data_IF_609975175215
#
_entry.id   IF_609975175215
#
_cell.length_a   1.000
_cell.length_b   1.000
_cell.length_c   1.000
_cell.angle_alpha   90.00
_cell.angle_beta   90.00
_cell.angle_gamma   90.00
#
_symmetry.space_group_name_H-M   'P 1'
#
loop_
_entity.id
_entity.type
_entity.pdbx_description
1 polymer ?
#
# COMPACT_ATOMS: atom_id res chain seq x y z
N UNK A 1 3.28 12.24 -15.66
CA UNK A 1 2.99 12.63 -14.76
C UNK A 1 2.81 13.88 -15.37
N UNK A 2 3.64 14.85 -14.95
CA UNK A 2 3.53 16.52 -14.95
C UNK A 2 2.38 16.77 -16.39
N UNK A 3 3.28 16.38 -17.17
CA UNK A 3 2.26 16.90 -18.83
C UNK A 3 0.75 16.26 -18.97
N UNK A 4 0.66 14.43 -18.27
CA UNK A 4 -0.75 14.62 -17.85
C UNK A 4 -1.60 15.18 -17.40
N UNK A 5 -1.30 15.75 -16.33
CA UNK A 5 -2.21 16.78 -15.36
C UNK A 5 -1.92 18.31 -16.00
N UNK A 6 -1.39 18.32 -16.93
CA UNK A 6 -1.41 19.67 -17.54
C UNK A 6 -0.47 20.64 -16.62
N UNK A 7 0.64 20.36 -16.14
CA UNK A 7 1.70 20.60 -15.61
C UNK A 7 2.73 20.49 -16.13
N UNK A 8 3.42 22.10 -16.50
CA UNK A 8 4.78 22.18 -16.98
C UNK A 8 5.81 22.14 -15.99
N UNK A 9 6.84 21.11 -16.43
CA UNK A 9 7.86 21.05 -15.59
C UNK A 9 8.85 22.20 -14.76
N UNK A 10 8.46 23.10 -15.10
CA UNK A 10 9.12 24.46 -14.94
C UNK A 10 8.24 24.65 -13.38
N UNK A 11 7.17 24.30 -13.46
CA UNK A 11 5.90 25.05 -12.41
C UNK A 11 6.31 24.26 -10.99
N UNK A 12 6.99 23.17 -11.15
CA UNK A 12 7.26 21.81 -10.18
C UNK A 12 9.00 22.07 -9.69
N UNK A 13 9.11 22.15 -8.40
CA UNK A 13 10.71 22.31 -7.80
C UNK A 13 10.66 20.72 -7.52
N UNK A 14 11.37 20.37 -7.90
CA UNK A 14 11.60 18.45 -7.52
C UNK A 14 12.81 18.38 -6.62
N UNK A 15 12.38 18.01 -5.44
CA UNK A 15 13.60 17.51 -4.90
C UNK A 15 13.77 15.50 -4.98
N UNK A 16 14.50 15.08 -4.83
CA UNK A 16 14.80 13.58 -5.07
C UNK A 16 15.36 13.08 -3.35
N UNK A 17 14.97 12.42 -2.68
CA UNK A 17 15.17 12.04 -1.58
C UNK A 17 14.64 10.61 -1.17
N UNK A 18 15.84 9.51 -0.12
CA UNK A 18 15.00 8.11 0.44
C UNK A 18 13.49 8.01 -0.06
N UNK A 19 13.13 7.30 0.13
CA UNK A 19 11.19 6.84 -0.41
C UNK A 19 11.11 7.08 1.47
N UNK A 20 11.80 6.56 2.03
CA UNK A 20 11.43 6.91 3.51
C UNK A 20 11.50 8.03 4.14
N UNK A 21 12.01 8.99 3.43
CA UNK A 21 12.11 10.44 3.99
C UNK A 21 11.18 11.32 3.59
N UNK A 22 10.57 10.91 2.18
CA UNK A 22 9.24 11.42 1.29
C UNK A 22 8.11 11.79 2.13
N UNK A 23 7.94 10.48 3.34
CA UNK A 23 6.63 10.80 3.60
C UNK A 23 6.99 11.96 5.67
N UNK A 24 8.01 12.14 5.84
CA UNK A 24 8.26 12.24 6.39
C UNK A 24 8.46 14.20 6.13
N UNK A 25 9.09 14.31 5.21
CA UNK A 25 9.70 15.44 4.29
C UNK A 25 8.21 16.51 4.18
N UNK A 26 7.16 15.69 3.48
CA UNK A 26 5.98 15.98 3.10
C UNK A 26 4.89 16.50 4.50
N UNK A 27 4.78 15.65 5.39
CA UNK A 27 4.11 15.97 6.85
C UNK A 27 5.14 17.44 7.69
N UNK A 28 6.50 17.71 7.41
CA UNK A 28 6.73 18.63 8.31
C UNK A 28 6.56 19.83 6.75
N UNK A 29 5.61 19.32 5.89
CA UNK A 29 6.15 21.11 5.42
C UNK A 29 6.72 21.72 4.38
N UNK A 30 8.41 20.23 4.49
CA UNK A 30 9.40 20.53 3.14
C UNK A 30 9.06 20.48 1.87
N UNK A 31 8.18 19.41 1.86
CA UNK A 31 7.72 19.42 0.51
C UNK A 31 6.45 19.21 0.46
N UNK A 32 5.24 20.18 -0.91
CA UNK A 32 4.25 20.26 -0.52
C UNK A 32 3.41 18.58 -1.26
N UNK A 33 4.51 17.89 -1.84
CA UNK A 33 3.51 16.67 -2.35
C UNK A 33 4.97 15.46 -2.66
N UNK A 34 4.40 14.36 -2.18
CA UNK A 34 5.42 13.47 -1.99
C UNK A 34 5.12 12.15 -3.08
N UNK A 35 5.78 11.18 -4.00
CA UNK A 35 5.63 10.13 -4.28
C UNK A 35 5.62 9.19 -3.47
N UNK A 36 4.29 8.43 -2.68
CA UNK A 36 4.44 7.28 -1.90
C UNK A 36 3.89 6.16 -2.49
N UNK A 37 4.30 5.34 -1.74
CA UNK A 37 3.41 3.90 -1.88
C UNK A 37 1.95 3.78 -1.11
N UNK A 38 1.09 3.64 -1.83
CA UNK A 38 -0.10 3.72 -1.32
C UNK A 38 -0.71 2.61 -0.05
N UNK A 39 -0.21 1.79 0.02
CA UNK A 39 -0.01 0.85 1.30
C UNK A 39 0.69 1.25 2.67
N UNK A 40 1.51 2.18 2.47
CA UNK A 40 2.72 2.54 3.64
C UNK A 40 1.49 2.92 4.90
N UNK A 41 2.30 2.15 6.19
CA UNK A 41 1.61 2.99 7.46
C UNK A 41 1.95 4.36 7.51
N UNK A 42 2.89 4.55 7.09
CA UNK A 42 3.51 6.06 7.68
C UNK A 42 2.45 6.98 6.97
N UNK A 43 1.62 6.89 6.26
CA UNK A 43 0.02 7.37 5.44
C UNK A 43 -0.49 7.56 6.97
N UNK A 44 -1.08 6.65 7.27
CA UNK A 44 -1.62 6.88 8.75
C UNK A 44 -1.21 7.37 9.88
N UNK A 45 0.17 7.25 9.79
CA UNK A 45 0.58 7.66 11.64
C UNK A 45 1.32 9.17 11.11
N UNK A 46 1.69 9.57 10.12
CA UNK A 46 1.92 11.34 9.49
C UNK A 46 0.81 12.23 9.23
N UNK A 47 -0.61 11.22 9.72
CA UNK A 47 -1.74 12.00 8.95
C UNK A 47 -1.41 12.68 7.34
N UNK A 48 -1.06 12.04 6.66
CA UNK A 48 -0.46 12.61 5.49
C UNK A 48 -2.46 11.60 4.68
N UNK A 49 -2.63 12.27 3.24
CA UNK A 49 -3.65 12.35 2.29
C UNK A 49 -3.25 11.76 1.06
N UNK A 50 -3.31 10.48 0.58
CA UNK A 50 -3.11 10.16 -0.72
C UNK A 50 -4.53 11.38 -1.67
N UNK A 51 -3.69 11.61 -2.69
CA UNK A 51 -4.59 11.80 -3.78
C UNK A 51 -4.98 10.70 -4.62
N UNK A 52 -6.16 10.98 -5.22
CA UNK A 52 -7.00 10.42 -5.92
C UNK A 52 -6.27 10.64 -7.80
N UNK A 53 -6.09 9.61 -8.45
CA UNK A 53 -5.59 9.55 -9.89
C UNK A 53 -6.69 9.44 -10.99
N UNK A 54 -7.44 10.71 -10.56
CA UNK A 54 -8.88 10.60 -11.05
C UNK A 54 -8.11 10.71 -13.15
N UNK A 55 -6.93 10.51 -13.65
CA UNK A 55 -6.68 10.20 -15.10
C UNK A 55 -6.62 8.94 -15.17
N UNK A 56 -5.91 8.00 -14.49
CA UNK A 56 -5.30 6.64 -14.53
C UNK A 56 -3.84 6.66 -14.87
N UNK A 57 -3.71 7.76 -14.81
CA UNK A 57 -1.85 7.51 -14.91
C UNK A 57 -1.21 6.35 -14.78
N UNK A 58 -0.97 6.17 -13.15
CA UNK A 58 -0.77 5.23 -12.46
C UNK A 58 -1.03 3.79 -12.69
N UNK A 59 -0.40 2.51 -12.64
CA UNK A 59 -0.87 1.16 -12.92
C UNK A 59 -1.36 0.96 -11.51
N UNK A 60 -2.28 -0.04 -11.59
CA UNK A 60 -2.96 -0.33 -9.78
C UNK A 60 -1.79 -1.06 -9.66
N UNK A 61 -1.42 -0.66 -8.48
CA UNK A 61 -0.47 -1.24 -7.43
C UNK A 61 -0.99 -2.57 -6.26
N UNK A 62 -1.72 -3.18 -6.99
CA UNK A 62 -2.43 -4.11 -5.91
C UNK A 62 -1.77 -5.16 -5.33
N UNK A 63 -1.74 -5.78 -3.95
CA UNK A 63 -1.51 -7.06 -3.38
C UNK A 63 -1.84 -8.18 -4.47
N UNK A 64 -0.98 -8.98 -4.62
CA UNK A 64 -1.23 -10.36 -5.20
C UNK A 64 -0.42 -11.30 -4.79
N UNK A 65 -1.44 -12.54 -4.99
CA UNK A 65 -0.75 -13.84 -4.51
C UNK A 65 -0.15 -14.04 -5.45
N UNK A 66 1.35 -14.85 -6.01
CA UNK A 66 1.68 -15.31 -6.56
C UNK A 66 1.78 -16.75 -6.17
N UNK A 67 1.73 -17.63 -7.05
CA UNK A 67 1.98 -19.15 -6.76
C UNK A 67 2.65 -19.98 -8.07
N UNK A 68 2.97 -20.58 -8.46
CA UNK A 68 3.77 -21.35 -9.40
C UNK A 68 2.79 -22.33 -9.95
N UNK A 69 2.70 -22.38 -11.30
CA UNK A 69 1.52 -23.10 -12.00
C UNK A 69 1.33 -24.27 -11.53
N UNK A 70 2.46 -24.81 -11.36
CA UNK A 70 2.77 -26.69 -10.77
C UNK A 70 2.01 -26.91 -10.16
N UNK A 71 1.99 -25.77 -9.07
CA UNK A 71 1.47 -25.65 -7.34
C UNK A 71 -0.18 -25.76 -7.63
N UNK A 72 -0.61 -25.11 -8.38
CA UNK A 72 -1.96 -24.78 -8.80
C UNK A 72 -2.76 -26.23 -9.21
N UNK A 73 -2.11 -26.28 -10.28
CA UNK A 73 -2.48 -27.90 -10.91
C UNK A 73 -2.60 -28.96 -10.34
N UNK A 74 -1.90 -28.97 -9.44
CA UNK A 74 -1.50 -30.12 -8.32
C UNK A 74 -3.03 -29.88 -6.96
N UNK A 75 -2.86 -28.47 -7.01
CA UNK A 75 -4.23 -27.84 -5.62
C UNK A 75 -4.68 -27.11 -6.31
N UNK A 76 -5.66 -27.22 -6.40
CA UNK A 76 -6.52 -26.24 -7.19
C UNK A 76 -7.42 -25.18 -6.30
N UNK A 77 -7.61 -26.03 -5.41
CA UNK A 77 -8.29 -25.39 -4.17
C UNK A 77 -7.58 -24.21 -3.79
N UNK A 78 -6.50 -24.22 -3.80
CA UNK A 78 -5.59 -23.11 -3.28
C UNK A 78 -5.91 -21.70 -3.50
N UNK A 79 -6.44 -21.59 -5.30
CA UNK A 79 -7.16 -20.16 -5.49
C UNK A 79 -8.51 -19.86 -5.03
N UNK A 80 -9.33 -20.91 -4.72
CA UNK A 80 -10.82 -20.23 -3.93
C UNK A 80 -10.13 -20.17 -2.62
N UNK A 81 -8.96 -20.71 -2.18
CA UNK A 81 -8.93 -20.28 -0.57
C UNK A 81 -8.43 -19.01 -0.29
N UNK A 82 -7.84 -18.75 -1.43
CA UNK A 82 -6.72 -17.34 -1.07
C UNK A 82 -7.63 -16.22 -1.81
N UNK A 83 -8.45 -16.32 -2.55
CA UNK A 83 -9.51 -15.40 -3.28
C UNK A 83 -10.24 -14.62 -2.31
N UNK A 84 -11.13 -14.84 -1.50
CA UNK A 84 -11.25 -14.29 -0.23
C UNK A 84 -10.77 -13.36 0.19
N UNK A 85 -9.92 -14.35 0.82
CA UNK A 85 -8.83 -13.20 1.35
C UNK A 85 -8.17 -11.84 0.74
N UNK A 86 -7.59 -12.50 -0.26
CA UNK A 86 -6.96 -10.99 -0.97
C UNK A 86 -8.21 -9.89 -1.82
N UNK A 87 -8.98 -10.41 -1.75
CA UNK A 87 -10.04 -9.62 -1.83
C UNK A 87 -10.95 -8.90 -0.47
N UNK A 88 -10.15 -9.13 0.41
CA UNK A 88 -10.15 -7.77 1.83
C UNK A 88 -9.21 -7.02 2.22
N UNK A 89 -7.42 -7.04 0.88
CA UNK A 89 -6.91 -6.32 1.19
C UNK A 89 -6.82 -5.59 0.63
N UNK A 90 -7.54 -4.26 0.31
CA UNK A 90 -7.60 -3.57 -0.03
C UNK A 90 -6.36 -2.10 0.39
N UNK A 91 -6.19 -0.90 -0.23
CA UNK A 91 -5.14 -0.42 0.33
C UNK A 91 -5.46 0.03 1.75
N UNK A 92 -6.57 0.72 2.40
CA UNK A 92 -6.83 1.23 3.45
C UNK A 92 -6.38 -0.18 4.49
N UNK A 93 -6.93 -1.24 4.54
CA UNK A 93 -6.86 -2.36 5.12
C UNK A 93 -4.98 -2.86 5.36
N UNK A 94 -4.56 -2.77 4.24
CA UNK A 94 -2.73 -2.91 4.07
C UNK A 94 -2.33 -1.32 5.17
N UNK A 95 -2.77 -0.08 4.84
CA UNK A 95 -2.24 0.66 5.53
C UNK A 95 -2.65 0.35 6.78
N UNK A 96 -3.27 -0.31 7.46
CA UNK A 96 -3.72 -0.33 9.21
C UNK A 96 -2.71 -1.69 9.54
N UNK A 97 -2.59 -2.23 8.43
CA UNK A 97 -1.48 -3.51 8.85
C UNK A 97 -0.26 -3.26 8.59
N UNK A 98 -0.10 -2.53 8.07
CA UNK A 98 1.66 -1.95 7.88
C UNK A 98 1.89 -0.89 8.50
N UNK A 99 1.07 -0.20 9.21
CA UNK A 99 1.29 0.84 10.56
C UNK A 99 1.45 0.07 11.57
N UNK A 100 0.45 -0.96 11.92
CA UNK A 100 0.94 -2.07 13.54
C UNK A 100 2.21 -2.48 13.50
N UNK A 101 2.86 -2.61 12.17
CA UNK A 101 4.07 -3.10 12.34
C UNK A 101 5.58 -2.37 11.91
N UNK A 102 5.01 -1.44 11.20
CA UNK A 102 6.69 -0.55 10.81
C UNK A 102 6.44 0.55 11.91
N UNK A 103 5.06 1.24 12.32
CA UNK A 103 4.77 2.10 13.67
C UNK A 103 4.86 1.54 14.82
N UNK A 104 3.86 1.00 15.73
CA UNK A 104 3.76 0.15 16.15
C UNK A 104 4.77 -1.02 17.32
N UNK A 105 5.63 -1.46 15.78
CA UNK A 105 6.66 -2.49 16.19
C UNK A 105 5.84 -3.92 16.69
N UNK A 106 4.69 -3.84 16.22
CA UNK A 106 4.57 -5.38 16.28
C UNK A 106 4.86 -6.33 15.67
N UNK A 107 4.33 -8.29 16.07
CA UNK A 107 5.19 -9.03 14.93
C UNK A 107 4.41 -9.02 13.99
N UNK A 108 4.76 -9.60 12.43
CA UNK A 108 3.93 -9.17 11.72
C UNK A 108 3.24 -11.13 11.07
N UNK A 109 3.53 -12.12 12.17
CA UNK A 109 2.35 -13.06 12.03
C UNK A 109 1.72 -12.63 13.25
N UNK A 110 2.03 -12.08 13.80
CA UNK A 110 0.55 -11.84 15.15
C UNK A 110 -0.71 -10.82 14.83
N UNK A 111 -0.01 -9.79 14.15
CA UNK A 111 -0.98 -9.03 13.14
C UNK A 111 -1.88 -9.37 12.04
N UNK A 112 -0.98 -10.35 11.37
CA UNK A 112 -1.40 -11.17 9.94
C UNK A 112 -2.40 -12.22 11.12
N UNK A 113 -2.19 -13.12 12.37
CA UNK A 113 -3.13 -14.11 12.97
C UNK A 113 -4.46 -13.26 13.40
N UNK A 114 -4.37 -12.28 13.77
CA UNK A 114 -5.28 -11.17 14.54
C UNK A 114 -6.29 -10.93 13.23
N UNK A 115 -5.69 -10.39 12.24
CA UNK A 115 -6.76 -10.00 11.20
C UNK A 115 -7.07 -11.25 10.69
N UNK A 116 -6.94 -12.10 10.33
CA UNK A 116 -7.60 -13.07 9.59
C UNK A 116 -8.60 -14.02 10.98
N UNK A 117 -8.44 -13.74 12.21
CA UNK A 117 -9.31 -14.29 12.82
C UNK A 117 -10.30 -13.30 12.86
N UNK A 118 -10.09 -12.04 13.44
CA UNK A 118 -11.28 -10.72 13.02
C UNK A 118 -11.82 -10.87 11.64
N UNK A 119 -11.41 -11.28 10.31
CA UNK A 119 -12.28 -11.81 9.32
C UNK A 119 -13.16 -13.22 9.08
N UNK A 120 -12.94 -13.64 10.46
CA UNK A 120 -13.44 -14.99 10.21
C UNK A 120 -12.51 -16.26 9.60
N UNK A 121 -11.67 -15.75 8.74
CA UNK A 121 -10.86 -16.71 8.00
C UNK A 121 -10.11 -18.01 8.97
N UNK A 122 -10.33 -17.76 9.98
CA UNK A 122 -9.33 -18.57 11.10
C UNK A 122 -10.62 -18.66 12.38
N UNK A 123 -10.27 -19.91 13.05
CA UNK A 123 -11.14 -20.00 13.88
C UNK A 123 -10.40 -20.47 15.10
#
# INVERSE_FOLDING_TARGET
MLEAYGLSPTDVKKSVMDTGAVYQATADGACNFGEVFTTDGRIKSLNLRVLEDDLPFFPKYNLSGVVRQDLLDEYPQIEDLFAPVVAELDDDTMIDLNARIDVDGEEPVDVALDWLEEKGFLS
#
